data_IF_440213347292
#
_entry.id   IF_440213347292
#
_cell.length_a   1.000
_cell.length_b   1.000
_cell.length_c   1.000
_cell.angle_alpha   90.00
_cell.angle_beta   90.00
_cell.angle_gamma   90.00
#
_symmetry.space_group_name_H-M   'P 1'
#
loop_
_entity.id
_entity.type
_entity.pdbx_description
1 polymer ?
#
# COMPACT_ATOMS: atom_id res chain seq x y z
N UNK A 1 7.10 9.95 1.62
CA UNK A 1 5.51 9.54 1.97
C UNK A 1 4.99 8.48 2.14
N UNK A 2 4.25 8.64 3.47
CA UNK A 2 4.03 7.02 3.68
C UNK A 2 2.61 6.52 3.00
N UNK A 3 2.03 5.27 3.77
CA UNK A 3 0.72 4.56 2.90
C UNK A 3 -0.70 5.43 3.58
N UNK A 4 -0.63 6.46 4.21
CA UNK A 4 -1.60 7.11 4.54
C UNK A 4 -2.10 7.56 3.46
N UNK A 5 -0.45 8.56 3.41
CA UNK A 5 -0.77 9.60 2.30
C UNK A 5 -0.92 9.37 0.68
N UNK A 6 0.05 8.18 0.60
CA UNK A 6 0.17 7.75 -0.83
C UNK A 6 -1.72 7.19 -1.12
N UNK A 7 -2.22 6.49 -0.17
CA UNK A 7 -3.46 6.02 -0.05
C UNK A 7 -4.51 6.81 -0.38
N UNK A 8 -4.41 8.26 0.30
CA UNK A 8 -5.33 9.28 0.40
C UNK A 8 -5.66 10.39 -1.32
N UNK A 9 -4.45 10.25 -1.67
CA UNK A 9 -3.65 10.96 -2.86
C UNK A 9 -4.50 9.81 -4.08
N UNK A 10 -4.03 8.48 -3.83
CA UNK A 10 -5.00 7.39 -5.06
C UNK A 10 -6.66 7.76 -5.00
N UNK A 11 -7.53 7.92 -3.55
CA UNK A 11 -8.53 7.98 -3.47
C UNK A 11 -8.92 9.85 -4.25
N UNK A 12 -8.42 10.68 -4.16
CA UNK A 12 -8.21 11.91 -4.80
C UNK A 12 -8.03 11.74 -6.44
N UNK A 13 -7.68 11.27 -6.85
CA UNK A 13 -7.06 10.96 -8.10
C UNK A 13 -8.79 10.29 -9.05
N UNK A 14 -8.96 8.97 -7.76
CA UNK A 14 -10.30 8.10 -8.10
C UNK A 14 -11.79 9.28 -8.15
N UNK A 15 -11.84 9.95 -7.35
CA UNK A 15 -12.77 10.98 -6.99
C UNK A 15 -12.60 12.10 -8.10
N UNK A 16 -11.21 12.45 -8.40
CA UNK A 16 -11.41 13.35 -9.86
C UNK A 16 -11.81 12.66 -11.12
N UNK A 17 -11.38 11.50 -11.33
CA UNK A 17 -11.47 10.80 -12.40
C UNK A 17 -12.95 10.65 -12.83
N UNK A 18 -13.74 10.09 -11.56
CA UNK A 18 -15.64 10.19 -11.49
C UNK A 18 -16.01 11.35 -11.69
N UNK A 19 -15.49 12.24 -11.85
CA UNK A 19 -15.69 14.06 -12.05
C UNK A 19 -16.48 14.01 -13.65
N UNK A 20 -17.46 14.49 -13.41
CA UNK A 20 -18.27 14.78 -15.26
C UNK A 20 -16.74 15.71 -16.21
N UNK A 21 -16.10 16.50 -15.44
CA UNK A 21 -15.75 17.29 -16.05
C UNK A 21 -13.96 17.24 -16.38
N UNK A 22 -13.88 15.94 -16.48
CA UNK A 22 -12.23 15.88 -16.84
C UNK A 22 -12.35 16.23 -18.13
N UNK A 23 -11.22 16.57 -18.66
CA UNK A 23 -10.47 16.39 -19.96
C UNK A 23 -9.76 15.09 -20.14
N UNK A 24 -10.19 14.44 -21.80
CA UNK A 24 -9.30 13.39 -22.07
C UNK A 24 -7.61 13.36 -21.81
N UNK A 25 -7.17 14.57 -21.87
CA UNK A 25 -5.41 14.41 -21.23
C UNK A 25 -5.30 14.50 -20.06
N UNK A 26 -6.34 15.20 -19.21
CA UNK A 26 -5.93 15.11 -18.23
C UNK A 26 -6.39 13.85 -17.28
N UNK A 27 -7.21 12.72 -18.08
CA UNK A 27 -7.67 11.82 -17.43
C UNK A 27 -6.80 10.72 -17.85
N UNK A 28 -5.72 10.66 -18.68
CA UNK A 28 -4.51 10.12 -19.25
C UNK A 28 -3.50 10.44 -17.87
N UNK A 29 -3.46 11.82 -17.67
CA UNK A 29 -2.38 12.26 -16.64
C UNK A 29 -2.53 11.66 -15.23
N UNK A 30 -4.27 11.51 -14.60
CA UNK A 30 -4.59 11.15 -13.79
C UNK A 30 -4.30 10.05 -13.51
N UNK A 31 -4.39 8.89 -14.31
CA UNK A 31 -4.99 7.18 -14.70
C UNK A 31 -3.34 7.06 -14.07
N UNK A 32 -1.94 7.72 -15.23
CA UNK A 32 -0.77 7.25 -14.67
C UNK A 32 -0.11 7.67 -13.35
N UNK A 33 -0.81 8.72 -12.62
CA UNK A 33 0.07 9.17 -11.61
C UNK A 33 -1.05 8.50 -10.74
N UNK A 34 -2.33 7.79 -10.83
CA UNK A 34 -3.11 6.64 -9.86
C UNK A 34 -2.11 5.08 -10.16
N UNK A 35 -1.82 4.93 -11.39
CA UNK A 35 -0.77 3.88 -11.45
C UNK A 35 -0.11 3.55 -10.74
N UNK A 36 1.25 4.80 -10.53
CA UNK A 36 2.05 5.05 -9.85
C UNK A 36 2.17 4.66 -8.55
N UNK A 37 1.21 5.70 -7.54
CA UNK A 37 0.59 5.54 -6.14
C UNK A 37 0.45 4.34 -6.39
N UNK A 38 -0.44 3.61 -6.82
CA UNK A 38 -0.59 1.99 -6.72
C UNK A 38 0.37 1.05 -6.31
N UNK A 39 1.09 1.45 -6.96
CA UNK A 39 2.88 1.02 -7.00
C UNK A 39 3.32 0.94 -5.68
N UNK A 40 3.32 2.32 -4.60
CA UNK A 40 3.91 2.75 -4.00
C UNK A 40 2.72 2.06 -2.98
N UNK A 41 1.39 1.77 -2.95
CA UNK A 41 0.77 1.75 -1.69
C UNK A 41 1.32 0.06 -1.69
N UNK A 42 1.11 -0.84 -2.80
CA UNK A 42 1.45 -1.92 -2.68
C UNK A 42 3.33 -2.31 -1.99
N UNK A 43 3.65 -1.52 -2.57
CA UNK A 43 5.27 -1.65 -1.94
C UNK A 43 5.23 -1.50 -0.79
N UNK A 44 4.42 -0.14 -0.03
CA UNK A 44 4.58 0.06 1.43
C UNK A 44 3.54 -1.54 2.23
N UNK A 45 2.76 -2.28 1.53
CA UNK A 45 2.20 -3.45 1.95
C UNK A 45 3.11 -4.56 1.94
N UNK A 46 3.91 -4.88 0.83
CA UNK A 46 4.68 -5.96 0.86
C UNK A 46 6.01 -6.01 2.10
N UNK A 47 6.55 -4.36 2.04
CA UNK A 47 7.36 -3.99 3.51
C UNK A 47 6.70 -4.55 4.43
N UNK A 48 5.49 -4.00 5.11
CA UNK A 48 4.82 -4.36 5.88
C UNK A 48 4.66 -6.03 6.40
N UNK A 49 4.08 -6.19 5.00
CA UNK A 49 4.09 -8.05 5.23
C UNK A 49 5.61 -8.88 5.48
N UNK A 50 6.58 -8.66 5.23
CA UNK A 50 7.74 -8.86 5.52
C UNK A 50 7.97 -8.75 6.45
N UNK A 51 7.99 -7.25 7.57
CA UNK A 51 8.48 -6.86 8.81
C UNK A 51 7.24 -8.70 9.53
N UNK A 52 6.06 -8.43 9.74
CA UNK A 52 5.15 -9.39 10.17
C UNK A 52 5.25 -10.71 10.49
N UNK A 53 6.10 -11.06 8.71
CA UNK A 53 6.33 -12.27 8.85
C UNK A 53 7.59 -12.67 9.71
N UNK A 54 8.72 -11.50 9.86
CA UNK A 54 10.02 -12.13 10.59
C UNK A 54 9.67 -11.97 12.15
N UNK A 55 8.52 -10.72 12.72
CA UNK A 55 8.50 -11.05 13.82
C UNK A 55 7.56 -12.20 14.51
N UNK A 56 6.69 -12.65 13.42
CA UNK A 56 5.73 -13.98 13.62
C UNK A 56 7.20 -15.52 13.56
N UNK A 57 8.27 -15.46 12.75
CA UNK A 57 9.16 -16.46 12.67
C UNK A 57 9.86 -16.02 14.40
N UNK A 58 10.17 -15.16 14.45
CA UNK A 58 10.53 -14.87 16.15
C UNK A 58 9.97 -15.61 16.92
N UNK A 59 8.90 -14.88 17.23
CA UNK A 59 7.63 -15.33 18.23
C UNK A 59 7.83 -16.59 18.57
N UNK A 60 7.47 -17.64 17.12
CA UNK A 60 7.54 -18.87 17.33
C UNK A 60 8.65 -19.28 17.64
N UNK A 61 9.91 -19.17 17.39
CA UNK A 61 11.40 -19.55 17.73
C UNK A 61 10.99 -19.50 19.59
N UNK A 62 10.43 -18.57 20.09
CA UNK A 62 10.66 -18.02 21.36
C UNK A 62 9.57 -19.23 22.21
N UNK A 63 8.60 -19.26 21.61
CA UNK A 63 8.08 -20.38 21.65
C UNK A 63 8.17 -21.68 22.06
N UNK A 64 9.18 -22.05 20.59
CA UNK A 64 9.34 -23.26 21.45
C UNK A 64 10.67 -23.54 21.93
N UNK A 65 11.33 -22.52 22.42
CA UNK A 65 12.69 -22.66 23.48
C UNK A 65 12.01 -22.95 24.90
N UNK A 66 10.50 -22.42 25.14
CA UNK A 66 10.19 -22.53 26.14
C UNK A 66 8.99 -23.51 26.29
N UNK A 67 8.78 -24.87 25.35
CA UNK A 67 7.98 -25.82 25.48
C UNK A 67 8.39 -27.10 26.65
N UNK A 68 8.16 -26.93 27.72
CA UNK A 68 8.59 -28.16 28.50
C UNK A 68 8.36 -29.36 28.07
N UNK A 69 9.31 -29.84 28.84
CA UNK A 69 9.42 -31.61 28.47
C UNK A 69 8.41 -32.15 28.90
#
# INVERSE_FOLDING_TARGET
>A
MNFETAYSKLEEIVKKLEGQNVSLEESIALFNSGIELSKECLKFLNESKGKIQLLTDELNNLCEEFKPE
#
